data_IF_476538744590
#
_entry.id   IF_476538744590
#
_cell.length_a   1.000
_cell.length_b   1.000
_cell.length_c   1.000
_cell.angle_alpha   90.00
_cell.angle_beta   90.00
_cell.angle_gamma   90.00
#
_symmetry.space_group_name_H-M   'P 1'
#
loop_
_entity.id
_entity.type
_entity.pdbx_description
1 polymer ?
#
# COMPACT_ATOMS: atom_id res chain seq x y z
N UNK A 1 -6.27 5.80 3.66
CA UNK A 1 -4.42 6.28 4.10
C UNK A 1 -4.07 5.25 4.24
N UNK A 2 -2.43 4.95 4.26
CA UNK A 2 -1.81 4.23 4.20
C UNK A 2 -1.36 3.91 5.85
N UNK A 3 -1.32 2.39 6.29
CA UNK A 3 -0.59 2.07 7.46
C UNK A 3 0.36 3.75 8.14
N UNK A 4 1.11 3.16 7.40
CA UNK A 4 2.61 4.27 7.68
C UNK A 4 2.21 5.74 8.51
N UNK A 5 0.93 6.30 7.15
CA UNK A 5 0.00 7.61 8.08
C UNK A 5 -0.11 7.55 9.38
N UNK A 6 -1.20 6.29 9.61
CA UNK A 6 -1.92 6.32 11.62
C UNK A 6 -0.51 6.06 11.90
N UNK A 7 0.55 5.36 11.83
CA UNK A 7 1.68 5.26 12.49
C UNK A 7 1.80 7.03 13.13
N UNK A 8 2.34 7.48 12.08
CA UNK A 8 2.50 8.64 12.09
C UNK A 8 1.83 9.34 12.88
N UNK A 9 0.59 9.25 12.84
CA UNK A 9 -0.67 10.30 13.43
C UNK A 9 -0.67 9.58 14.69
N UNK A 10 -0.22 8.41 15.01
CA UNK A 10 -0.21 7.69 16.28
C UNK A 10 1.02 8.41 17.56
N UNK A 11 2.15 8.44 16.57
CA UNK A 11 3.29 8.99 17.14
C UNK A 11 3.44 10.64 17.85
N UNK A 12 2.42 11.44 16.48
CA UNK A 12 2.32 12.98 16.99
C UNK A 12 1.47 13.15 18.17
N UNK A 13 0.06 12.37 17.84
CA UNK A 13 -0.74 12.42 19.42
C UNK A 13 -0.61 12.10 20.87
N UNK A 14 0.29 10.33 20.55
CA UNK A 14 0.94 10.50 21.74
C UNK A 14 2.43 11.24 22.46
N UNK A 15 2.61 11.91 21.81
CA UNK A 15 4.23 12.35 22.17
C UNK A 15 3.85 13.48 21.87
N UNK A 16 2.24 14.22 21.61
CA UNK A 16 2.06 15.74 22.03
C UNK A 16 1.47 15.46 23.29
N UNK A 17 0.50 14.56 24.06
CA UNK A 17 -0.33 14.73 24.84
C UNK A 17 0.98 14.02 26.24
N UNK A 18 2.38 13.41 25.88
CA UNK A 18 2.97 13.13 26.90
C UNK A 18 3.58 14.36 26.87
N UNK A 19 4.41 14.73 26.17
CA UNK A 19 4.91 16.56 26.38
C UNK A 19 3.86 17.45 27.10
N UNK A 20 2.90 17.80 27.01
CA UNK A 20 1.91 18.17 27.84
C UNK A 20 1.55 17.93 29.26
N UNK A 21 1.59 16.54 29.32
CA UNK A 21 1.38 15.93 30.93
C UNK A 21 2.41 16.66 31.47
N UNK A 22 3.92 16.53 30.71
CA UNK A 22 4.59 16.46 31.67
C UNK A 22 5.26 18.03 31.99
N UNK A 23 4.30 18.92 31.02
CA UNK A 23 4.37 20.34 31.56
C UNK A 23 3.48 20.92 32.48
N UNK A 24 2.18 20.10 32.69
CA UNK A 24 1.73 20.19 33.36
C UNK A 24 1.89 20.04 34.92
N UNK A 25 2.90 18.80 35.13
CA UNK A 25 3.19 18.40 36.12
C UNK A 25 4.31 18.71 36.87
N UNK A 26 5.15 20.01 35.39
CA UNK A 26 5.97 21.03 36.15
C UNK A 26 5.06 22.16 36.48
N UNK A 27 3.74 22.39 36.94
CA UNK A 27 3.22 23.02 37.02
C UNK A 27 3.13 24.06 36.22
N UNK A 28 3.40 24.28 34.82
CA UNK A 28 2.54 24.98 33.89
C UNK A 28 1.46 24.79 33.18
N UNK A 29 0.25 24.59 34.08
CA UNK A 29 -0.57 24.22 33.25
C UNK A 29 -1.23 24.62 31.95
N UNK A 30 -0.62 25.90 31.76
CA UNK A 30 -1.81 26.93 30.77
C UNK A 30 -0.77 26.32 29.73
N UNK A 31 0.53 25.95 29.29
CA UNK A 31 1.46 25.51 28.57
C UNK A 31 1.30 23.84 28.45
N UNK A 32 0.85 23.59 29.18
CA UNK A 32 0.79 21.96 29.03
C UNK A 32 -0.80 21.67 28.18
N UNK A 33 -1.44 22.34 28.27
CA UNK A 33 -3.26 22.25 27.86
C UNK A 33 -2.89 22.48 26.26
N UNK A 34 -1.84 24.04 26.58
CA UNK A 34 -1.53 24.28 24.73
C UNK A 34 -0.96 23.97 24.17
N UNK A 35 -0.06 22.83 24.56
CA UNK A 35 0.56 21.82 23.80
C UNK A 35 -0.50 20.87 23.89
N UNK A 36 -0.78 20.13 24.47
CA UNK A 36 -1.72 19.03 23.86
C UNK A 36 -2.82 19.72 22.76
N UNK A 37 -3.36 20.87 23.23
CA UNK A 37 -4.56 21.35 22.22
C UNK A 37 -3.67 21.42 20.88
N UNK A 38 -2.37 21.65 20.50
CA UNK A 38 -1.33 21.63 19.19
C UNK A 38 -1.35 20.82 18.75
N UNK A 39 -0.72 19.72 19.50
CA UNK A 39 -0.73 18.32 19.08
C UNK A 39 -2.28 17.95 18.28
N UNK A 40 -3.24 17.47 18.86
CA UNK A 40 -4.51 17.43 18.70
C UNK A 40 -4.78 18.01 16.91
N UNK A 41 -4.41 19.58 16.71
CA UNK A 41 -4.82 20.46 16.06
C UNK A 41 -3.70 19.59 14.66
N UNK A 42 -2.17 19.71 14.66
CA UNK A 42 -1.42 19.42 13.76
C UNK A 42 -2.00 18.15 13.57
N UNK A 43 -2.64 16.45 14.50
CA UNK A 43 -2.18 15.79 14.11
C UNK A 43 -4.14 15.37 13.07
N UNK A 44 -5.21 16.54 13.54
CA UNK A 44 -6.00 16.41 12.48
C UNK A 44 -5.39 17.04 10.90
N UNK A 45 -4.59 17.88 10.81
CA UNK A 45 -4.38 17.99 9.52
C UNK A 45 -3.26 17.35 8.81
N UNK A 46 -2.07 16.46 9.79
CA UNK A 46 -1.58 15.33 8.74
C UNK A 46 -2.52 14.09 8.58
N UNK A 47 -3.89 14.01 9.58
CA UNK A 47 -5.10 13.09 8.96
C UNK A 47 -6.05 13.96 7.66
N UNK A 48 -5.90 15.11 7.06
CA UNK A 48 -6.76 15.94 6.55
C UNK A 48 -5.40 15.14 5.19
N UNK A 49 -4.55 16.40 5.06
CA UNK A 49 -3.36 15.75 4.35
C UNK A 49 -3.82 14.38 3.78
N UNK A 50 -3.32 13.59 4.74
CA UNK A 50 -2.76 11.94 4.48
C UNK A 50 -4.13 11.43 3.66
N UNK A 51 -5.06 11.48 4.26
CA UNK A 51 -6.55 11.30 2.98
C UNK A 51 -6.40 12.20 1.79
N UNK A 52 -6.18 13.38 1.61
CA UNK A 52 -5.84 13.94 0.24
C UNK A 52 -5.11 13.34 -0.53
N UNK A 53 -3.64 13.00 0.12
CA UNK A 53 -2.77 12.54 -0.80
C UNK A 53 -3.18 11.21 -1.48
N UNK A 54 -4.19 10.72 -0.72
CA UNK A 54 -3.92 9.39 -1.00
C UNK A 54 -5.22 9.53 -2.03
N UNK A 55 -5.74 9.81 -1.79
CA UNK A 55 -7.18 10.25 -2.69
C UNK A 55 -6.77 10.73 -4.55
N UNK A 56 -5.95 12.27 -3.58
CA UNK A 56 -6.12 13.25 -4.97
C UNK A 56 -4.67 12.57 -6.00
N UNK A 57 -3.87 12.12 -5.50
CA UNK A 57 -2.21 11.71 -6.14
C UNK A 57 -1.86 10.30 -6.54
N UNK A 58 -1.81 10.29 -7.65
CA UNK A 58 -1.42 8.71 -8.55
C UNK A 58 -0.17 7.66 -7.63
N UNK A 59 0.80 8.81 -6.80
CA UNK A 59 1.54 8.27 -5.84
C UNK A 59 0.90 7.68 -4.56
N UNK A 60 -0.25 8.33 -4.48
CA UNK A 60 -0.91 7.93 -3.19
C UNK A 60 -1.91 6.65 -3.17
N UNK A 61 -2.16 6.60 -4.89
CA UNK A 61 -2.98 5.86 -4.99
C UNK A 61 -2.66 4.53 -5.06
N UNK A 62 -1.28 4.43 -5.51
CA UNK A 62 -0.50 3.40 -6.16
C UNK A 62 -0.37 2.60 -4.14
N UNK A 63 0.30 3.61 -3.32
CA UNK A 63 0.60 3.13 -2.51
C UNK A 63 -0.59 2.56 -1.48
N UNK A 64 -1.75 3.20 -1.44
CA UNK A 64 -2.92 2.07 -1.33
C UNK A 64 -3.10 0.30 -1.96
N UNK A 65 -3.13 0.88 -3.38
CA UNK A 65 -3.55 -0.44 -3.43
C UNK A 65 -2.05 -0.98 -3.18
N UNK A 66 -0.69 -0.85 -3.32
CA UNK A 66 0.43 -2.01 -3.28
C UNK A 66 0.20 -2.00 -1.43
N UNK A 67 -0.17 -1.43 -0.72
CA UNK A 67 -0.66 -1.84 0.52
C UNK A 67 -1.97 -3.10 0.89
N UNK A 68 -3.08 -2.78 0.06
CA UNK A 68 -4.04 -3.54 0.26
C UNK A 68 -3.36 -4.88 -0.65
N UNK A 69 -2.62 -5.04 -1.86
CA UNK A 69 -2.03 -6.10 -2.29
C UNK A 69 -1.18 -6.81 -1.12
N UNK A 70 -0.93 -6.22 -0.44
CA UNK A 70 0.40 -6.61 0.27
C UNK A 70 -0.96 -7.73 1.96
N UNK A 71 -1.69 -7.15 1.95
CA UNK A 71 -2.68 -7.30 3.22
C UNK A 71 -3.50 -8.34 2.83
N UNK A 72 -4.17 -8.37 1.32
CA UNK A 72 -5.34 -9.74 1.04
C UNK A 72 -4.78 -10.25 0.21
N UNK A 73 -3.14 -10.94 0.25
CA UNK A 73 -2.52 -12.03 -0.79
C UNK A 73 -3.26 -11.62 -2.11
N UNK A 74 -2.50 -10.52 -2.60
CA UNK A 74 -2.60 -10.10 -4.22
C UNK A 74 -3.28 -9.04 -4.20
N UNK A 75 -3.98 -9.11 -5.56
CA UNK A 75 -4.73 -8.39 -6.37
C UNK A 75 -5.35 -9.21 -7.58
N UNK A 76 -6.76 -8.48 -7.66
CA UNK A 76 -7.18 -9.86 -8.92
C UNK A 76 -6.59 -9.08 -10.27
N UNK A 77 -6.28 -10.58 -10.88
CA UNK A 77 -5.34 -10.20 -12.22
C UNK A 77 -5.62 -11.21 -12.89
N UNK A 78 -5.29 -10.53 -14.40
CA UNK A 78 -5.81 -11.73 -14.73
C UNK A 78 -4.06 -11.42 -15.55
N UNK A 79 -3.33 -12.69 -16.02
CA UNK A 79 -2.31 -13.02 -16.93
C UNK A 79 -1.88 -13.99 -17.78
N UNK A 80 -1.88 -13.38 -19.32
CA UNK A 80 -2.05 -14.37 -20.03
C UNK A 80 -0.22 -14.07 -21.02
N UNK A 81 0.01 -15.35 -21.31
CA UNK A 81 1.17 -15.36 -22.11
C UNK A 81 0.86 -16.11 -23.75
N UNK A 82 1.46 -15.29 -24.62
CA UNK A 82 0.92 -15.37 -25.90
C UNK A 82 2.43 -15.51 -26.66
N UNK A 83 2.39 -16.72 -27.64
CA UNK A 83 3.29 -16.76 -28.61
C UNK A 83 3.45 -15.48 -29.18
N UNK A 84 4.21 -15.53 -30.34
CA UNK A 84 5.23 -14.90 -31.22
C UNK A 84 3.20 -14.56 -32.60
N UNK A 85 2.87 -16.41 -32.69
CA UNK A 85 1.99 -16.08 -33.49
C UNK A 85 0.43 -15.83 -32.90
N UNK A 86 0.61 -15.34 -31.77
CA UNK A 86 -0.81 -14.83 -31.13
C UNK A 86 -1.36 -15.86 -30.13
N UNK A 87 -1.19 -17.06 -30.50
CA UNK A 87 -1.78 -18.35 -29.62
C UNK A 87 -1.26 -18.01 -28.33
N UNK A 88 -2.32 -18.39 -27.50
CA UNK A 88 -2.33 -18.31 -25.89
C UNK A 88 -1.65 -19.95 -25.65
N UNK A 89 -0.26 -19.64 -24.77
CA UNK A 89 0.45 -20.43 -24.45
C UNK A 89 0.25 -20.79 -22.50
N UNK A 90 -0.51 -19.67 -21.87
CA UNK A 90 -0.63 -19.23 -20.29
C UNK A 90 -2.04 -18.43 -20.20
N UNK A 91 -2.81 -19.07 -19.17
CA UNK A 91 -3.82 -18.09 -18.78
C UNK A 91 -3.50 -18.59 -17.77
N UNK A 92 -4.44 -17.13 -16.43
CA UNK A 92 -4.36 -17.35 -15.31
C UNK A 92 -5.45 -16.13 -14.59
N UNK A 93 -6.28 -16.14 -14.40
CA UNK A 93 -7.25 -15.20 -14.03
C UNK A 93 -7.70 -15.42 -12.15
N UNK A 94 -7.72 -14.67 -11.17
CA UNK A 94 -7.99 -14.51 -9.85
C UNK A 94 -6.96 -13.80 -9.35
N UNK A 95 -6.80 -13.95 -7.85
CA UNK A 95 -6.06 -13.21 -7.27
C UNK A 95 -4.65 -13.63 -6.87
N UNK A 96 -3.50 -12.61 -7.08
CA UNK A 96 -2.28 -13.09 -7.26
C UNK A 96 -1.12 -11.40 -7.06
N UNK A 97 -0.25 -12.14 -6.24
CA UNK A 97 0.52 -11.52 -5.61
C UNK A 97 1.57 -11.78 -6.52
N UNK A 98 2.31 -11.03 -7.63
CA UNK A 98 3.26 -10.73 -8.51
C UNK A 98 4.82 -10.49 -8.06
N UNK A 99 5.51 -10.65 -7.80
CA UNK A 99 6.98 -10.48 -7.62
C UNK A 99 7.62 -10.30 -8.59
N UNK A 100 7.82 -8.43 -8.94
CA UNK A 100 8.15 -8.43 -10.19
C UNK A 100 9.94 -8.22 -9.97
N UNK A 101 10.37 -9.26 -10.80
CA UNK A 101 12.12 -8.86 -11.12
C UNK A 101 11.72 -9.24 -12.38
N UNK A 102 12.41 -8.08 -12.91
CA UNK A 102 12.15 -7.95 -14.22
C UNK A 102 13.23 -8.17 -15.01
N UNK A 103 14.25 -9.08 -14.60
CA UNK A 103 15.71 -9.62 -15.10
C UNK A 103 15.57 -9.95 -16.14
N UNK A 104 14.78 -11.66 -15.67
CA UNK A 104 14.53 -12.94 -16.20
C UNK A 104 13.25 -13.02 -16.99
N UNK A 105 13.13 -14.04 -17.99
CA UNK A 105 12.16 -14.19 -18.90
C UNK A 105 11.15 -15.03 -17.74
N UNK A 106 10.35 -14.69 -16.88
CA UNK A 106 9.63 -15.26 -16.02
C UNK A 106 8.96 -14.54 -15.23
N UNK A 107 8.07 -15.45 -14.95
CA UNK A 107 6.75 -14.42 -14.20
C UNK A 107 6.77 -15.01 -12.74
N UNK A 108 6.82 -14.82 -11.99
CA UNK A 108 6.68 -15.23 -10.49
C UNK A 108 5.46 -15.04 -9.62
N UNK A 109 4.57 -15.64 -9.37
CA UNK A 109 3.63 -14.82 -8.42
C UNK A 109 2.94 -16.46 -7.83
N UNK A 110 2.22 -15.97 -6.70
CA UNK A 110 1.18 -16.36 -5.47
C UNK A 110 0.03 -16.62 -5.69
N UNK A 111 -0.50 -17.12 -5.49
CA UNK A 111 -1.95 -17.89 -6.24
C UNK A 111 -3.19 -17.52 -4.99
N UNK A 112 -4.14 -17.65 -4.86
CA UNK A 112 -5.22 -17.44 -3.98
C UNK A 112 -4.59 -18.76 -2.73
N UNK A 113 -4.53 -19.23 -3.33
CA UNK A 113 -4.14 -20.94 -2.25
C UNK A 113 -2.96 -20.42 -1.65
N UNK A 114 -2.31 -19.72 -1.86
CA UNK A 114 -0.47 -19.65 -1.04
C UNK A 114 0.35 -20.35 -1.89
N UNK A 115 0.39 -20.93 -2.77
CA UNK A 115 1.10 -21.50 -4.08
C UNK A 115 1.68 -20.41 -4.71
N UNK A 116 3.23 -21.15 -5.13
CA UNK A 116 4.18 -20.30 -5.64
C UNK A 116 3.79 -20.58 -7.46
N UNK A 117 4.07 -19.96 -8.21
CA UNK A 117 3.86 -20.19 -9.51
C UNK A 117 4.63 -19.70 -10.30
N UNK A 118 5.82 -20.08 -11.23
CA UNK A 118 6.71 -19.51 -11.95
C UNK A 118 6.08 -20.23 -13.34
N UNK A 119 6.24 -18.83 -14.59
CA UNK A 119 5.91 -19.41 -16.03
C UNK A 119 6.80 -18.72 -16.24
N UNK A 120 7.65 -19.55 -17.01
CA UNK A 120 8.44 -18.97 -17.69
C UNK A 120 8.31 -19.04 -19.32
N UNK A 121 8.71 -18.36 -20.02
CA UNK A 121 8.22 -17.31 -21.24
C UNK A 121 9.52 -17.10 -22.25
N UNK A 122 9.58 -16.92 -23.44
CA UNK A 122 10.29 -17.08 -24.72
C UNK A 122 10.51 -15.56 -24.35
N UNK A 123 11.85 -15.10 -25.44
CA UNK A 123 12.10 -13.74 -25.28
C UNK A 123 10.75 -13.00 -26.37
N UNK A 124 10.72 -13.77 -27.35
CA UNK A 124 9.80 -13.35 -28.10
C UNK A 124 8.26 -13.28 -28.21
N UNK A 125 7.85 -13.73 -27.17
CA UNK A 125 6.38 -14.16 -26.40
C UNK A 125 5.93 -12.83 -25.55
N UNK A 126 5.06 -12.44 -25.42
CA UNK A 126 3.99 -11.09 -25.00
C UNK A 126 3.42 -11.97 -23.95
N UNK A 127 3.77 -10.62 -22.77
CA UNK A 127 3.36 -11.04 -21.50
C UNK A 127 1.93 -9.99 -21.25
N UNK A 128 1.17 -10.20 -20.83
CA UNK A 128 -0.33 -9.30 -20.38
C UNK A 128 -0.44 -9.67 -19.26
N UNK A 129 -0.23 -8.69 -18.56
CA UNK A 129 -0.90 -8.50 -17.15
C UNK A 129 -2.01 -7.62 -17.11
N UNK A 130 -3.03 -7.64 -16.57
CA UNK A 130 -4.12 -6.69 -15.93
C UNK A 130 -4.98 -6.72 -14.91
N UNK A 131 -5.36 -6.20 -14.33
CA UNK A 131 -5.86 -5.60 -13.19
C UNK A 131 -6.97 -5.52 -13.67
N UNK A 132 -8.37 -6.49 -12.41
CA UNK A 132 -9.34 -6.51 -12.85
C UNK A 132 -10.23 -5.64 -11.39
N UNK A 133 -11.14 -5.50 -11.37
CA UNK A 133 -11.74 -4.63 -10.17
C UNK A 133 -12.40 -5.60 -9.51
N UNK A 134 -12.35 -5.34 -8.03
CA UNK A 134 -12.68 -6.35 -7.23
C UNK A 134 -14.09 -6.59 -7.24
N UNK A 135 -14.29 -7.88 -7.18
CA UNK A 135 -16.07 -8.36 -6.98
C UNK A 135 -16.91 -7.78 -5.71
#
# INVERSE_FOLDING_TARGET
MTIGWWIFLGFALIGGITIGALIIYDGNVGGGIGTILGAVILSILIACFGFWWCNNTADGARALKDQHSNFNNGLNREIIVLAPDGREIFYYKGRCDIESDHSDNYILFEDEDGLRRIVYYGITDTVLIMELPDE
#
